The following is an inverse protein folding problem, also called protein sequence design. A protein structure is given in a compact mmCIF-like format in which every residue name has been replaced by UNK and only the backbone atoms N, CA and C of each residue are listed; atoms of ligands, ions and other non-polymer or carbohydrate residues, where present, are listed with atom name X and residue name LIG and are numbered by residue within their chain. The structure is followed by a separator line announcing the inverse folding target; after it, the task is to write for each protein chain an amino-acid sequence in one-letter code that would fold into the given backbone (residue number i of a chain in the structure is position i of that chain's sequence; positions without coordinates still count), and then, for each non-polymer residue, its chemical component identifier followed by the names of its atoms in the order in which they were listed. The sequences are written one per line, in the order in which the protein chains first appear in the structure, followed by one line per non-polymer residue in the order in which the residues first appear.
data_IF_151747142284
#
_entry.id   IF_151747142284
#
_cell.length_a   1.000
_cell.length_b   1.000
_cell.length_c   1.000
_cell.angle_alpha   90.00
_cell.angle_beta   90.00
_cell.angle_gamma   90.00
#
_symmetry.space_group_name_H-M   'P 1'
#
loop_
_entity.id
_entity.type
_entity.pdbx_description
1 polymer ?
#
# COMPACT_ATOMS: atom_id res chain seq x y z
N UNK A 1 59.26 -34.13 52.18
CA UNK A 1 57.81 -33.99 52.02
C UNK A 1 56.64 -33.22 51.43
N UNK A 2 56.78 -32.69 52.65
CA UNK A 2 55.76 -31.18 53.03
C UNK A 2 55.50 -30.14 51.79
N UNK A 3 55.99 -30.01 50.92
CA UNK A 3 56.69 -28.94 49.55
C UNK A 3 55.19 -29.66 48.74
N UNK A 4 55.57 -30.99 48.60
CA UNK A 4 55.00 -31.52 47.44
C UNK A 4 53.39 -31.50 47.63
N UNK A 5 52.70 -31.23 48.47
CA UNK A 5 51.53 -30.99 48.86
C UNK A 5 50.81 -30.22 48.92
N UNK A 6 51.17 -28.92 49.37
CA UNK A 6 50.70 -27.89 48.91
C UNK A 6 50.83 -27.27 47.70
N UNK A 7 51.68 -27.60 46.69
CA UNK A 7 51.65 -27.01 45.49
C UNK A 7 50.67 -27.97 44.57
N UNK A 8 50.34 -29.41 45.19
CA UNK A 8 49.17 -30.09 44.29
C UNK A 8 47.69 -29.37 45.21
N UNK A 9 47.59 -29.16 45.92
CA UNK A 9 46.61 -28.24 46.76
C UNK A 9 46.34 -26.27 46.28
N UNK A 10 47.49 -26.03 45.46
CA UNK A 10 47.44 -24.88 44.94
C UNK A 10 46.85 -24.79 43.21
N UNK A 11 47.12 -25.76 42.65
CA UNK A 11 46.85 -26.54 41.87
C UNK A 11 45.26 -26.74 41.40
N UNK A 12 44.67 -27.89 42.98
CA UNK A 12 43.21 -28.09 42.30
C UNK A 12 42.47 -26.73 42.78
N UNK A 13 43.44 -26.01 43.68
CA UNK A 13 42.62 -24.36 43.85
C UNK A 13 42.18 -23.51 42.71
N UNK A 14 43.44 -23.40 41.80
CA UNK A 14 43.60 -22.56 40.64
C UNK A 14 42.27 -23.57 39.33
N UNK A 15 42.56 -24.53 39.65
CA UNK A 15 41.65 -25.65 38.88
C UNK A 15 39.99 -25.43 38.69
N UNK A 16 39.40 -25.29 39.99
CA UNK A 16 37.85 -25.07 40.57
C UNK A 16 37.45 -23.57 39.84
N UNK A 17 38.49 -22.59 40.23
CA UNK A 17 38.48 -21.14 40.11
C UNK A 17 38.63 -20.83 38.37
N UNK A 18 39.06 -21.63 37.50
CA UNK A 18 38.94 -21.71 36.13
C UNK A 18 37.75 -22.28 35.83
N UNK A 19 37.37 -23.18 36.22
CA UNK A 19 35.95 -23.72 35.40
C UNK A 19 34.96 -23.05 36.14
N UNK A 20 34.68 -22.53 37.46
CA UNK A 20 33.46 -21.81 38.22
C UNK A 20 33.16 -20.40 37.05
N UNK A 21 34.79 -19.07 36.82
CA UNK A 21 34.76 -18.54 35.89
C UNK A 21 34.37 -18.63 34.26
N UNK A 22 34.82 -20.42 33.85
CA UNK A 22 34.03 -20.52 32.62
C UNK A 22 32.84 -21.07 32.19
N UNK A 23 32.16 -21.37 33.18
CA UNK A 23 30.94 -21.67 33.50
C UNK A 23 29.80 -20.14 33.84
N UNK A 24 30.26 -19.42 34.01
CA UNK A 24 29.97 -18.42 34.28
C UNK A 24 29.50 -17.11 33.19
N UNK A 25 30.85 -17.68 31.97
CA UNK A 25 30.60 -17.11 30.78
C UNK A 25 29.99 -17.56 29.85
N UNK A 26 30.09 -19.42 30.13
CA UNK A 26 28.81 -19.35 28.96
C UNK A 26 27.42 -19.29 29.29
N UNK A 27 27.00 -19.42 30.56
CA UNK A 27 25.72 -19.08 31.15
C UNK A 27 25.13 -17.06 31.05
N UNK A 28 26.26 -16.38 31.11
CA UNK A 28 25.73 -15.14 30.56
C UNK A 28 25.76 -14.82 29.02
N UNK A 29 26.17 -16.02 28.38
CA UNK A 29 26.44 -16.01 26.73
C UNK A 29 25.14 -16.55 26.19
N UNK A 30 24.41 -17.73 26.92
CA UNK A 30 23.67 -18.06 27.14
C UNK A 30 22.19 -17.11 26.89
N UNK A 31 22.64 -16.80 28.45
CA UNK A 31 21.05 -16.12 28.55
C UNK A 31 21.29 -14.70 27.72
N UNK A 32 22.09 -13.82 27.09
CA UNK A 32 22.38 -12.68 26.21
C UNK A 32 21.61 -13.28 25.02
N UNK A 33 22.02 -14.70 24.21
CA UNK A 33 21.30 -15.30 23.13
C UNK A 33 19.83 -15.36 23.67
N UNK A 34 19.49 -15.63 24.29
CA UNK A 34 17.90 -16.23 24.53
C UNK A 34 17.41 -15.00 24.58
N UNK A 35 17.91 -13.86 25.27
CA UNK A 35 17.80 -11.95 25.39
C UNK A 35 17.44 -11.60 23.64
N UNK A 36 18.34 -12.14 23.08
CA UNK A 36 18.38 -11.87 21.93
C UNK A 36 17.65 -12.04 20.70
N UNK A 37 16.78 -13.70 20.80
CA UNK A 37 16.01 -14.29 20.10
C UNK A 37 14.50 -13.65 20.82
N UNK A 38 14.20 -13.51 22.05
CA UNK A 38 13.35 -12.96 22.71
C UNK A 38 13.03 -11.47 22.24
N UNK A 39 13.95 -10.58 21.75
CA UNK A 39 14.21 -9.22 21.25
C UNK A 39 13.86 -9.81 19.37
N UNK A 40 14.05 -10.88 19.41
CA UNK A 40 13.92 -10.98 17.54
C UNK A 40 12.11 -11.16 17.55
N UNK A 41 11.59 -12.01 18.31
CA UNK A 41 10.16 -12.44 18.50
C UNK A 41 9.60 -11.44 18.93
N UNK A 42 9.91 -9.92 18.94
CA UNK A 42 9.29 -8.98 19.51
C UNK A 42 8.83 -7.82 18.18
N UNK A 43 9.88 -7.66 16.91
CA UNK A 43 9.72 -7.19 15.82
C UNK A 43 8.71 -7.60 15.28
N UNK A 44 7.32 -7.74 15.55
CA UNK A 44 6.03 -7.97 14.96
C UNK A 44 6.30 -7.83 13.00
N UNK A 45 4.98 -8.11 12.54
CA UNK A 45 5.02 -7.57 11.33
C UNK A 45 4.88 -6.38 10.90
N UNK A 46 5.52 -5.50 9.91
CA UNK A 46 5.52 -4.16 9.32
C UNK A 46 3.29 -4.16 9.06
N UNK A 47 2.56 -4.27 9.61
CA UNK A 47 1.25 -3.99 9.68
C UNK A 47 0.88 -3.09 8.60
N UNK A 48 1.44 -2.73 7.62
CA UNK A 48 0.77 -2.00 6.64
C UNK A 48 0.72 -2.94 5.39
N UNK A 49 -0.83 -2.97 4.57
CA UNK A 49 -0.96 -3.30 3.73
C UNK A 49 -1.13 -2.24 2.40
N UNK A 50 -1.10 -2.69 1.27
CA UNK A 50 -1.49 -1.92 -0.01
C UNK A 50 -1.85 -2.82 -0.70
N UNK A 51 -2.91 -1.97 -1.14
CA UNK A 51 -3.91 -2.46 -2.65
C UNK A 51 -3.71 -1.60 -3.00
N UNK A 52 -3.71 -2.15 -4.54
CA UNK A 52 -3.44 -1.74 -5.55
C UNK A 52 -4.72 -2.05 -6.99
N UNK A 53 -4.88 -1.53 -8.07
CA UNK A 53 -5.37 -1.70 -9.34
C UNK A 53 -5.12 -1.09 -9.93
N UNK A 54 -5.65 -1.98 -11.26
CA UNK A 54 -5.07 -1.14 -12.82
C UNK A 54 -6.60 -1.36 -13.39
N UNK A 55 -7.14 0.11 -13.57
CA UNK A 55 -8.24 0.14 -14.54
C UNK A 55 -7.44 0.70 -15.72
N UNK A 56 -8.32 -0.42 -16.88
CA UNK A 56 -7.99 -0.63 -17.83
C UNK A 56 -9.07 -0.41 -18.73
N UNK A 57 -9.02 0.16 -20.65
CA UNK A 57 -9.42 0.10 -21.64
C UNK A 57 -10.91 -0.13 -21.41
N UNK A 58 -11.29 0.99 -22.34
CA UNK A 58 -13.01 0.43 -22.87
C UNK A 58 -13.09 -0.20 -23.83
N UNK A 59 -13.54 -1.52 -23.89
CA UNK A 59 -13.40 -2.40 -24.47
C UNK A 59 -14.46 -2.28 -26.33
N UNK A 60 -14.82 -1.13 -26.59
CA UNK A 60 -15.92 -0.48 -27.51
C UNK A 60 -15.33 -0.59 -28.36
N UNK A 61 -15.49 -0.81 -29.83
CA UNK A 61 -14.34 -1.02 -30.85
C UNK A 61 -14.07 0.55 -31.50
N UNK A 62 -14.69 1.55 -31.12
CA UNK A 62 -14.69 3.11 -31.49
C UNK A 62 -13.48 3.66 -30.58
N UNK A 63 -13.52 3.34 -29.27
CA UNK A 63 -12.21 3.76 -28.15
C UNK A 63 -10.63 3.19 -28.55
N UNK A 64 -10.32 4.54 -28.00
CA UNK A 64 -8.85 4.02 -27.72
C UNK A 64 -8.22 3.10 -27.00
N UNK A 65 -7.60 2.25 -27.56
CA UNK A 65 -6.82 1.14 -26.82
C UNK A 65 -6.00 1.55 -26.04
N UNK A 66 -5.50 0.77 -24.42
CA UNK A 66 -4.15 1.39 -23.60
C UNK A 66 -4.79 1.91 -22.67
N UNK A 67 -5.63 2.27 -22.55
CA UNK A 67 -6.18 3.23 -21.01
C UNK A 67 -5.62 2.62 -19.78
N UNK A 68 -4.51 3.13 -19.20
CA UNK A 68 -4.15 2.32 -18.14
C UNK A 68 -4.23 3.52 -16.76
N UNK A 69 -4.79 3.17 -16.00
CA UNK A 69 -4.51 4.03 -14.59
C UNK A 69 -4.27 3.25 -13.60
N UNK A 70 -3.42 3.29 -12.40
CA UNK A 70 -2.79 2.57 -11.45
C UNK A 70 -3.42 3.76 -10.37
N UNK A 71 -4.06 2.57 -9.82
CA UNK A 71 -4.68 3.02 -8.31
C UNK A 71 -3.76 2.75 -7.42
N UNK A 72 -3.37 2.99 -6.08
CA UNK A 72 -2.61 2.46 -5.35
C UNK A 72 -3.23 3.46 -4.28
N UNK A 73 -2.84 2.49 -2.96
CA UNK A 73 -3.79 2.99 -1.53
C UNK A 73 -2.80 2.07 -0.50
N UNK A 74 -2.50 2.53 0.50
CA UNK A 74 -1.56 2.72 1.88
C UNK A 74 -2.24 2.45 3.02
N UNK A 75 -1.98 1.68 3.71
CA UNK A 75 -2.79 1.81 5.35
C UNK A 75 -2.05 1.43 5.85
N UNK A 76 -1.17 2.07 7.36
CA UNK A 76 -0.14 2.00 7.80
C UNK A 76 -1.23 1.71 9.30
N UNK A 77 -1.10 0.29 9.42
CA UNK A 77 -2.48 0.08 10.49
C UNK A 77 -1.71 -0.18 12.48
N UNK A 78 -0.17 0.20 11.92
CA UNK A 78 0.42 0.19 13.23
C UNK A 78 0.35 2.13 14.02
N UNK A 79 0.82 2.62 12.79
CA UNK A 79 0.49 4.54 13.16
C UNK A 79 -0.61 5.30 12.98
N UNK A 80 -1.40 4.50 11.80
CA UNK A 80 -2.30 5.32 11.68
C UNK A 80 -3.74 4.57 10.68
N UNK A 81 -3.93 3.44 11.56
CA UNK A 81 -4.43 2.43 11.15
C UNK A 81 -6.04 2.35 10.68
N UNK A 82 -6.39 3.98 11.02
CA UNK A 82 -7.82 4.65 10.39
C UNK A 82 -7.82 5.59 9.49
N UNK A 83 -6.22 5.55 8.93
CA UNK A 83 -5.64 6.67 7.38
C UNK A 83 -5.87 5.47 6.19
N UNK A 84 -6.50 6.08 5.06
CA UNK A 84 -5.86 4.96 3.81
C UNK A 84 -5.41 6.61 3.05
N UNK A 85 -4.49 6.38 2.60
CA UNK A 85 -3.79 6.85 1.48
C UNK A 85 -3.94 6.63 0.50
N UNK A 86 -4.58 7.23 -0.96
CA UNK A 86 -5.07 7.23 -2.17
C UNK A 86 -3.83 7.99 -3.01
N UNK A 87 -3.52 6.95 -4.49
CA UNK A 87 -2.77 7.77 -5.31
C UNK A 87 -3.20 7.20 -6.48
N UNK A 88 -3.71 8.25 -7.38
CA UNK A 88 -4.49 7.86 -8.57
C UNK A 88 -3.65 8.77 -10.09
N UNK A 89 -3.04 7.45 -10.92
CA UNK A 89 -1.85 8.09 -11.38
C UNK A 89 -2.20 7.28 -13.24
N UNK A 90 -2.02 8.36 -14.10
CA UNK A 90 -2.58 7.46 -15.38
C UNK A 90 -0.10 7.25 -15.82
N UNK A 91 -0.66 6.00 -16.62
CA UNK A 91 0.43 5.25 -17.42
C UNK A 91 0.43 5.20 -18.42
N UNK A 92 0.12 6.34 -19.35
CA UNK A 92 -0.31 6.73 -20.78
C UNK A 92 0.78 7.58 -21.61
N UNK A 93 1.56 8.10 -21.21
CA UNK A 93 2.90 9.03 -21.69
C UNK A 93 2.59 9.11 -22.96
N UNK A 94 3.34 7.69 -23.54
CA UNK A 94 4.10 7.03 -24.84
C UNK A 94 2.74 7.12 -25.85
N UNK A 95 1.61 7.00 -25.61
CA UNK A 95 0.15 6.82 -26.28
C UNK A 95 -0.97 7.80 -26.01
N UNK A 96 -1.11 8.12 -25.34
CA UNK A 96 -2.08 9.40 -25.06
C UNK A 96 -1.63 10.50 -23.74
N UNK A 97 -0.36 11.35 -24.09
CA UNK A 97 0.11 12.09 -23.56
C UNK A 97 -0.65 13.57 -22.65
N UNK A 98 -1.77 13.71 -23.54
CA UNK A 98 -2.92 14.46 -23.55
C UNK A 98 -3.94 14.07 -22.53
N UNK A 99 -3.83 12.68 -22.41
CA UNK A 99 -5.28 12.25 -21.37
C UNK A 99 -5.11 12.62 -20.29
N UNK A 100 -6.29 13.06 -19.84
CA UNK A 100 -6.69 14.11 -18.79
C UNK A 100 -8.23 13.03 -18.06
N UNK A 101 -8.04 13.59 -16.85
CA UNK A 101 -8.98 13.20 -15.52
C UNK A 101 -10.09 14.47 -15.28
N UNK A 102 -11.10 13.87 -14.90
CA UNK A 102 -11.88 15.05 -14.20
C UNK A 102 -12.61 14.36 -12.69
N UNK A 103 -13.00 13.06 -13.22
CA UNK A 103 -13.64 12.66 -12.23
C UNK A 103 -13.14 10.81 -11.77
N UNK A 104 -13.07 10.44 -10.87
CA UNK A 104 -12.21 9.18 -10.04
C UNK A 104 -13.58 8.51 -9.47
N UNK A 105 -14.33 7.03 -9.90
CA UNK A 105 -15.13 6.50 -8.63
C UNK A 105 -14.91 5.51 -8.00
N UNK A 106 -15.11 5.01 -6.44
CA UNK A 106 -14.64 3.92 -5.92
C UNK A 106 -16.06 3.40 -5.46
N UNK A 107 -16.04 2.26 -5.21
CA UNK A 107 -16.78 1.39 -3.88
C UNK A 107 -15.89 1.13 -2.86
N UNK A 108 -16.40 1.18 -1.76
CA UNK A 108 -16.67 0.09 -0.19
C UNK A 108 -17.13 -0.62 0.04
N UNK A 109 -16.87 -1.77 0.90
CA UNK A 109 -18.09 -2.48 1.62
C UNK A 109 -18.30 -1.90 2.88
N UNK A 110 -19.72 -1.57 2.99
CA UNK A 110 -20.21 -0.27 3.53
C UNK A 110 -21.22 -1.05 4.40
N UNK A 111 -20.90 -2.24 4.46
CA UNK A 111 -22.01 -2.81 6.01
C UNK A 111 -21.93 -1.97 7.00
N UNK A 112 -22.61 -1.97 7.95
CA UNK A 112 -22.65 -1.30 9.40
C UNK A 112 -22.49 0.51 9.20
N UNK A 113 -22.81 0.68 7.94
CA UNK A 113 -22.67 2.13 7.54
C UNK A 113 -21.52 2.93 8.19
N UNK A 114 -20.21 2.01 7.80
CA UNK A 114 -18.90 2.11 8.30
C UNK A 114 -18.42 3.35 7.52
N UNK A 115 -19.09 3.96 6.10
CA UNK A 115 -18.30 5.01 5.92
C UNK A 115 -19.48 6.00 5.37
N UNK A 116 -20.96 5.83 5.99
CA UNK A 116 -21.89 7.09 6.35
C UNK A 116 -20.77 8.65 6.39
N UNK A 117 -21.19 9.83 5.96
CA UNK A 117 -20.63 11.14 6.09
C UNK A 117 -20.25 11.59 7.64
N UNK A 118 -20.98 10.88 8.44
CA UNK A 118 -20.26 11.48 9.82
C UNK A 118 -19.07 10.27 9.98
N UNK A 119 -18.65 9.53 9.66
CA UNK A 119 -17.70 8.79 10.11
C UNK A 119 -17.00 8.80 9.12
N UNK A 120 -16.56 9.66 8.53
CA UNK A 120 -15.46 9.58 7.18
C UNK A 120 -15.20 11.13 6.80
N UNK A 121 -13.99 11.66 6.47
CA UNK A 121 -13.43 12.90 6.40
C UNK A 121 -12.31 12.71 4.86
N UNK A 122 -12.10 13.49 3.82
CA UNK A 122 -11.53 13.35 2.94
C UNK A 122 -10.88 14.63 2.94
N UNK A 123 -9.11 14.31 2.89
CA UNK A 123 -8.42 15.70 2.91
C UNK A 123 -7.14 15.40 2.26
N UNK A 124 -6.11 16.43 2.47
CA UNK A 124 -4.71 16.14 1.80
C UNK A 124 -4.64 16.09 0.37
N UNK A 125 -5.56 16.64 -0.53
CA UNK A 125 -5.93 17.08 -2.00
C UNK A 125 -5.10 17.32 -2.45
N UNK A 126 -4.29 16.46 -3.65
CA UNK A 126 -3.54 17.11 -4.74
C UNK A 126 -3.61 16.47 -5.92
N UNK A 127 -4.06 17.32 -6.82
CA UNK A 127 -4.68 18.79 -7.08
C UNK A 127 -5.14 19.26 -5.83
N UNK A 128 -5.42 20.28 -5.52
CA UNK A 128 -6.02 21.12 -4.61
C UNK A 128 -7.28 21.21 -4.53
N UNK A 129 -7.68 21.56 -5.71
CA UNK A 129 -9.29 21.29 -6.15
C UNK A 129 -9.97 20.34 -6.38
N UNK A 130 -9.59 19.24 -5.81
CA UNK A 130 -10.28 17.95 -5.72
C UNK A 130 -11.30 17.57 -4.93
N UNK A 131 -12.33 17.48 -4.65
CA UNK A 131 -13.16 16.76 -3.47
C UNK A 131 -13.49 15.08 -3.45
N UNK A 132 -13.99 14.81 -2.61
CA UNK A 132 -15.10 13.75 -2.72
C UNK A 132 -16.38 14.08 -2.39
N UNK A 133 -17.19 13.48 -3.34
CA UNK A 133 -18.74 13.45 -2.80
C UNK A 133 -19.24 11.95 -2.85
N UNK A 134 -20.38 11.36 -1.77
CA UNK A 134 -20.94 10.43 -1.70
C UNK A 134 -22.30 10.94 -1.62
N UNK A 135 -23.78 10.39 -2.65
CA UNK A 135 -23.51 9.42 -3.60
C UNK A 135 -22.58 10.15 -4.82
N UNK A 136 -22.02 8.72 -5.77
CA UNK A 136 -21.18 9.40 -6.95
C UNK A 136 -22.16 9.78 -8.18
N UNK A 137 -22.26 10.58 -8.49
CA UNK A 137 -22.72 10.87 -9.60
C UNK A 137 -21.86 10.93 -10.95
N UNK A 138 -21.99 9.55 -11.83
CA UNK A 138 -20.88 9.32 -12.44
C UNK A 138 -21.25 9.86 -14.25
N UNK A 139 -20.04 10.30 -14.45
CA UNK A 139 -20.43 10.30 -16.16
C UNK A 139 -19.56 9.41 -17.00
N UNK A 140 -19.67 9.38 -18.20
CA UNK A 140 -19.68 8.50 -19.35
C UNK A 140 -20.08 7.02 -18.78
N UNK A 141 -19.32 6.12 -19.68
CA UNK A 141 -19.75 4.81 -19.42
C UNK A 141 -21.25 4.15 -19.19
N UNK A 142 -21.99 5.09 -19.37
CA UNK A 142 -23.67 4.44 -19.15
C UNK A 142 -23.99 4.59 -17.89
N UNK A 143 -25.63 4.24 -17.79
CA UNK A 143 -25.89 4.06 -16.26
C UNK A 143 -25.26 3.08 -14.98
N UNK A 144 -24.58 2.96 -14.16
CA UNK A 144 -24.07 2.06 -12.99
C UNK A 144 -25.41 1.65 -12.24
N UNK A 145 -25.55 0.12 -11.89
CA UNK A 145 -26.32 -0.16 -10.97
C UNK A 145 -25.76 -1.38 -10.48
N UNK A 146 -25.70 -1.37 -8.91
CA UNK A 146 -25.53 0.24 -8.08
C UNK A 146 -24.82 0.99 -8.54
N UNK A 147 -24.79 2.40 -8.55
CA UNK A 147 -23.85 3.33 -8.65
C UNK A 147 -22.53 3.01 -7.87
N UNK A 148 -21.79 3.73 -8.18
CA UNK A 148 -20.21 3.95 -7.21
C UNK A 148 -20.78 4.89 -5.89
N UNK A 149 -19.76 4.00 -5.00
CA UNK A 149 -20.19 5.14 -3.38
C UNK A 149 -19.72 6.22 -3.22
N UNK A 150 -18.78 6.50 -4.27
CA UNK A 150 -17.93 7.59 -3.93
C UNK A 150 -17.61 8.33 -5.54
N UNK A 151 -17.38 9.50 -5.77
CA UNK A 151 -16.84 10.34 -6.68
C UNK A 151 -16.01 10.98 -6.20
N UNK A 152 -14.69 10.96 -6.46
CA UNK A 152 -13.36 12.02 -6.36
C UNK A 152 -13.04 12.94 -7.67
N UNK A 153 -13.60 14.20 -7.30
CA UNK A 153 -13.62 15.13 -8.67
C UNK A 153 -13.17 16.48 -8.32
N UNK A 154 -12.70 16.90 -9.59
CA UNK A 154 -12.26 18.18 -9.78
C UNK A 154 -13.71 19.09 -9.19
N UNK A 155 -13.38 20.13 -8.18
CA UNK A 155 -14.08 21.45 -8.05
C UNK A 155 -13.41 22.36 -8.81
N UNK A 156 -12.35 22.94 -9.29
CA UNK A 156 -11.96 23.87 -9.63
C UNK A 156 -13.32 24.94 -10.84
N UNK A 157 -12.79 26.18 -10.84
CA UNK A 157 -13.53 26.76 -11.54
C UNK A 157 -13.05 27.39 -12.57
N UNK A 158 -13.07 27.21 -13.85
CA UNK A 158 -12.27 27.71 -15.06
C UNK A 158 -12.57 26.78 -16.22
N UNK A 159 -12.35 27.56 -17.69
CA UNK A 159 -12.17 26.29 -19.01
C UNK A 159 -10.97 25.47 -18.69
N UNK A 160 -10.83 24.24 -18.22
CA UNK A 160 -9.60 23.03 -18.12
C UNK A 160 -10.05 23.75 -16.55
N UNK A 161 -10.97 22.83 -15.86
CA UNK A 161 -11.15 21.60 -14.52
C UNK A 161 -9.43 21.57 -14.44
N UNK A 162 -8.50 21.61 -13.46
CA UNK A 162 -6.93 21.07 -12.93
C UNK A 162 -7.06 19.63 -13.15
N UNK A 163 -7.14 18.85 -14.33
CA UNK A 163 -7.46 16.93 -13.88
C UNK A 163 -5.97 16.58 -14.04
N UNK A 164 -6.34 15.50 -13.22
CA UNK A 164 -5.17 14.41 -12.90
C UNK A 164 -4.47 13.98 -14.87
N UNK A 165 -3.57 14.29 -14.76
CA UNK A 165 -2.76 13.99 -16.51
C UNK A 165 -1.31 13.26 -16.19
N UNK A 166 -0.63 12.49 -16.79
CA UNK A 166 0.24 11.89 -17.23
C UNK A 166 1.10 13.06 -15.85
N UNK A 167 2.09 12.05 -15.55
CA UNK A 167 3.22 12.64 -14.28
C UNK A 167 2.47 13.55 -13.22
N UNK A 168 1.26 13.29 -13.27
CA UNK A 168 0.18 14.25 -12.11
C UNK A 168 -0.74 13.66 -11.91
N UNK A 169 -0.52 12.70 -10.58
CA UNK A 169 -1.56 12.30 -10.23
C UNK A 169 -2.04 12.80 -8.57
N UNK A 170 -3.34 12.10 -8.99
CA UNK A 170 -4.37 12.76 -7.93
C UNK A 170 -4.19 11.74 -6.63
N UNK A 171 -3.93 12.27 -5.35
CA UNK A 171 -3.68 12.11 -3.65
C UNK A 171 -4.54 12.55 -2.77
N UNK A 172 -4.98 12.27 -2.11
CA UNK A 172 -5.75 12.31 -0.83
C UNK A 172 -5.88 11.00 0.06
N UNK A 173 -5.73 12.00 1.49
CA UNK A 173 -6.31 10.55 2.54
C UNK A 173 -7.50 10.38 2.43
N UNK A 174 -7.84 9.25 3.26
CA UNK A 174 -9.10 8.97 3.61
C UNK A 174 -9.37 8.33 5.17
N UNK A 175 -9.55 9.20 5.70
CA UNK A 175 -9.85 9.65 7.45
C UNK A 175 -11.19 8.71 7.93
N UNK A 176 -10.99 7.90 8.58
CA UNK A 176 -11.93 7.57 9.52
C UNK A 176 -12.13 8.08 10.78
N UNK A 177 -13.16 8.56 11.25
CA UNK A 177 -13.11 9.26 12.66
C UNK A 177 -13.41 8.54 13.64
N UNK A 178 -13.92 7.03 13.47
CA UNK A 178 -13.69 5.81 14.47
C UNK A 178 -13.93 4.23 13.55
N UNK A 179 -12.66 3.61 14.30
CA UNK A 179 -12.48 2.70 13.66
C UNK A 179 -11.36 3.00 12.86
N UNK A 180 -11.00 1.30 12.25
CA UNK A 180 -9.48 1.41 11.36
C UNK A 180 -10.29 0.76 10.14
N UNK A 181 -9.13 0.60 8.94
CA UNK A 181 -9.51 0.32 7.70
C UNK A 181 -8.90 -0.98 7.88
N UNK A 182 -9.49 -1.53 7.52
CA UNK A 182 -9.29 -3.19 7.12
C UNK A 182 -9.49 -3.55 5.81
N UNK A 183 -8.18 -4.18 5.25
CA UNK A 183 -8.05 -5.34 3.68
C UNK A 183 -9.53 -5.90 3.04
N UNK A 184 -11.02 -5.86 4.06
CA UNK A 184 -11.82 -6.40 3.61
C UNK A 184 -12.44 -5.38 3.01
N UNK A 185 -12.66 -3.83 3.68
CA UNK A 185 -13.19 -3.06 3.09
C UNK A 185 -12.98 -2.48 1.42
N UNK A 186 -11.93 -3.45 1.28
CA UNK A 186 -12.03 -2.86 -0.36
C UNK A 186 -12.36 -3.80 -1.26
N UNK A 187 -11.03 -5.02 -1.06
CA UNK A 187 -11.29 -6.58 -1.57
C UNK A 187 -13.20 -7.38 -1.83
N UNK A 188 -14.40 -6.24 -0.38
CA UNK A 188 -14.90 -6.99 -0.47
C UNK A 188 -16.43 -6.03 -0.95
N UNK A 189 -15.76 -4.95 -1.08
CA UNK A 189 -16.59 -3.52 -2.05
C UNK A 189 -17.54 -3.99 -3.00
N UNK A 190 -18.83 -3.64 -3.30
CA UNK A 190 -19.49 -4.01 -4.29
C UNK A 190 -18.85 -3.76 -5.59
N UNK A 191 -19.82 -4.10 -6.66
CA UNK A 191 -19.24 -4.01 -8.01
C UNK A 191 -20.43 -2.93 -8.51
N UNK A 192 -19.79 -1.98 -8.98
CA UNK A 192 -20.95 -1.30 -10.07
C UNK A 192 -21.06 -2.04 -11.74
N UNK A 193 -22.60 -1.96 -11.70
CA UNK A 193 -22.52 -2.63 -13.03
C UNK A 193 -22.82 -1.70 -14.35
N UNK A 194 -22.36 -1.66 -14.97
CA UNK A 194 -22.37 -0.63 -16.26
C UNK A 194 -24.03 -0.95 -17.09
N UNK A 195 -24.76 -0.04 -18.04
CA UNK A 195 -25.32 -0.37 -18.38
C UNK A 195 -24.76 -0.49 -20.46
N UNK A 196 -23.68 -0.25 -20.12
CA UNK A 196 -22.96 -0.38 -21.60
C UNK A 196 -22.77 -1.95 -21.43
N UNK A 197 -23.29 -2.67 -22.62
CA UNK A 197 -23.30 -4.05 -22.63
C UNK A 197 -21.65 -4.80 -22.98
N UNK A 198 -20.82 -3.72 -23.15
CA UNK A 198 -19.52 -3.86 -23.40
C UNK A 198 -18.28 -3.41 -22.45
N UNK A 199 -18.59 -2.62 -21.81
CA UNK A 199 -17.79 -1.80 -20.59
C UNK A 199 -17.94 -2.85 -19.37
N UNK A 200 -19.21 -3.59 -19.13
CA UNK A 200 -19.06 -4.38 -17.93
C UNK A 200 -19.03 -3.75 -16.46
N UNK A 201 -18.32 -4.38 -15.40
CA UNK A 201 -18.61 -4.22 -14.44
C UNK A 201 -17.16 -4.11 -13.25
N UNK A 202 -16.91 -3.09 -12.42
CA UNK A 202 -15.89 -2.75 -11.58
C UNK A 202 -16.23 -2.31 -9.92
N UNK A 203 -15.06 -2.56 -9.54
CA UNK A 203 -15.11 -1.89 -7.73
C UNK A 203 -14.55 -0.26 -8.16
N UNK A 204 -13.83 -0.02 -9.16
CA UNK A 204 -13.09 1.45 -9.56
C UNK A 204 -13.58 1.31 -10.77
N UNK A 205 -13.46 3.09 -10.95
CA UNK A 205 -14.18 3.64 -12.30
C UNK A 205 -13.58 4.60 -12.44
N UNK A 206 -12.93 5.30 -13.80
CA UNK A 206 -12.28 6.77 -14.15
C UNK A 206 -12.98 6.96 -15.63
N UNK A 207 -13.24 8.21 -15.81
CA UNK A 207 -13.73 8.57 -17.01
C UNK A 207 -12.74 9.75 -17.18
N UNK A 208 -12.26 9.16 -18.77
CA UNK A 208 -10.99 9.84 -19.06
C UNK A 208 -11.16 9.85 -20.39
N UNK A 209 -10.67 11.66 -20.60
CA UNK A 209 -10.75 12.35 -22.08
C UNK A 209 -9.75 12.83 -22.26
N UNK A 210 -9.81 13.31 -24.18
CA UNK A 210 -8.55 13.68 -24.57
C UNK A 210 -7.75 12.99 -25.35
N UNK A 211 -8.16 11.63 -25.20
CA UNK A 211 -7.54 10.53 -26.18
C UNK A 211 -7.00 10.40 -27.66
N UNK A 212 -5.91 9.90 -27.76
CA UNK A 212 -5.90 10.12 -29.50
C UNK A 212 -6.59 8.77 -30.06
N UNK A 213 -7.25 8.97 -30.77
CA UNK A 213 -7.88 7.50 -31.61
C UNK A 213 -7.11 7.24 -32.03
N UNK A 214 -7.07 5.80 -32.93
CA UNK A 214 -6.22 4.91 -33.59
C UNK A 214 -5.91 5.80 -35.14
N UNK A 215 -6.53 6.46 -35.48
CA UNK A 215 -6.47 6.59 -36.88
C UNK A 215 -5.95 8.25 -37.74
N UNK A 216 -5.27 8.97 -36.64
CA UNK A 216 -4.14 10.33 -37.32
C UNK A 216 -4.89 11.67 -37.30
N UNK A 217 -6.62 11.27 -36.57
CA UNK A 217 -7.02 12.41 -37.10
C UNK A 217 -7.16 13.42 -35.63
N UNK A 218 -7.06 14.45 -35.44
CA UNK A 218 -7.20 15.63 -34.60
C UNK A 218 -8.30 15.75 -33.53
N UNK A 219 -9.12 14.48 -33.58
CA UNK A 219 -10.29 14.56 -32.44
C UNK A 219 -10.20 13.80 -31.61
N UNK A 220 -10.54 14.51 -30.39
CA UNK A 220 -10.15 13.68 -29.33
C UNK A 220 -11.31 13.22 -28.81
N UNK A 221 -11.05 11.94 -28.29
CA UNK A 221 -12.65 10.94 -27.67
C UNK A 221 -12.21 10.51 -26.25
N UNK A 222 -13.41 10.11 -25.74
CA UNK A 222 -13.25 9.77 -24.10
C UNK A 222 -13.55 8.42 -24.00
N UNK A 223 -13.06 7.46 -23.16
CA UNK A 223 -13.58 6.71 -22.48
C UNK A 223 -13.89 6.68 -21.37
N UNK A 224 -14.15 5.31 -20.38
CA UNK A 224 -14.54 5.34 -19.10
C UNK A 224 -13.65 3.59 -19.35
N UNK A 225 -12.94 3.71 -17.87
CA UNK A 225 -12.48 2.78 -17.61
C UNK A 225 -12.40 2.08 -16.27
N UNK A 226 -12.59 0.49 -16.28
CA UNK A 226 -12.76 0.10 -14.96
C UNK A 226 -12.25 -0.62 -14.30
N UNK A 227 -11.79 -1.31 -12.90
CA UNK A 227 -10.96 -2.30 -11.77
C UNK A 227 -11.49 -2.74 -10.94
N UNK A 228 -10.43 -3.68 -10.44
CA UNK A 228 -10.81 -4.39 -9.23
C UNK A 228 -10.07 -4.39 -7.90
N UNK A 229 -9.88 -4.05 -7.24
CA UNK A 229 -8.68 -4.14 -6.23
C UNK A 229 -8.29 -5.28 -5.94
N UNK A 230 -7.03 -5.44 -5.58
CA UNK A 230 -6.15 -6.46 -5.70
C UNK A 230 -5.12 -6.33 -4.22
N UNK A 231 -4.69 -7.00 -3.69
CA UNK A 231 -3.37 -6.98 -2.31
C UNK A 231 -2.21 -6.87 -3.61
N UNK A 232 -1.55 -6.06 -2.90
CA UNK A 232 0.21 -6.11 -3.24
C UNK A 232 1.27 -6.90 -2.93
N UNK A 233 1.62 -8.02 -2.94
CA UNK A 233 2.56 -8.60 -1.98
C UNK A 233 3.81 -7.71 -1.67
N UNK A 234 3.77 -7.61 -0.39
CA UNK A 234 4.93 -6.95 0.05
C UNK A 234 6.72 -8.39 -0.31
N UNK A 235 7.24 -7.73 -0.79
CA UNK A 235 8.91 -8.39 -1.76
C UNK A 235 9.38 -8.69 -0.37
N UNK A 236 9.49 -10.32 -0.11
CA UNK A 236 10.26 -11.29 0.94
C UNK A 236 11.50 -10.63 0.62
N UNK A 237 11.93 -9.43 -0.18
CA UNK A 237 13.23 -8.94 0.22
C UNK A 237 13.19 -8.13 1.63
N UNK A 238 12.34 -7.52 1.81
CA UNK A 238 12.29 -6.46 2.89
C UNK A 238 12.76 -7.45 4.07
N UNK A 239 12.41 -8.76 4.15
CA UNK A 239 12.17 -9.72 5.17
C UNK A 239 14.03 -10.14 5.61
N UNK A 240 14.40 -10.62 3.75
CA UNK A 240 15.68 -11.03 3.49
C UNK A 240 17.35 -9.96 4.03
N UNK A 241 16.69 -8.92 3.64
CA UNK A 241 17.70 -7.52 4.09
C UNK A 241 17.87 -7.44 5.30
N UNK A 242 16.39 -6.79 5.77
CA UNK A 242 16.86 -6.98 7.69
C UNK A 242 17.55 -8.22 8.43
N UNK A 243 17.04 -9.64 7.80
CA UNK A 243 17.66 -10.27 8.84
C UNK A 243 19.19 -11.01 8.63
N UNK A 244 19.68 -10.67 7.06
CA UNK A 244 20.54 -10.71 5.76
C UNK A 244 21.89 -9.51 6.98
N UNK A 245 21.43 -8.45 7.27
CA UNK A 245 22.26 -7.21 7.70
C UNK A 245 22.76 -7.97 9.15
N UNK A 246 21.71 -8.71 10.02
CA UNK A 246 21.68 -8.71 11.35
C UNK A 246 22.53 -10.33 11.12
N UNK A 247 22.64 -10.56 10.46
CA UNK A 247 23.42 -11.94 10.33
C UNK A 247 25.07 -11.28 9.94
N UNK A 248 25.23 -10.37 9.17
CA UNK A 248 26.76 -9.75 8.65
C UNK A 248 26.91 -9.02 9.98
N UNK A 249 26.30 -8.12 11.19
CA UNK A 249 27.10 -7.94 11.82
C UNK A 249 27.41 -9.07 13.08
N UNK A 250 26.74 -10.19 13.27
CA UNK A 250 27.05 -10.97 13.87
C UNK A 250 28.03 -11.54 13.84
N UNK A 251 28.03 -12.45 12.55
CA UNK A 251 29.22 -12.27 12.01
C UNK A 251 30.55 -11.89 12.08
N UNK A 252 30.47 -10.58 11.44
CA UNK A 252 31.58 -9.07 11.97
C UNK A 252 32.44 -9.32 13.23
N UNK A 253 31.25 -9.17 14.33
CA UNK A 253 32.08 -9.24 15.75
C UNK A 253 32.43 -10.60 15.90
N UNK A 254 32.48 -11.59 15.68
CA UNK A 254 33.31 -12.81 15.76
C UNK A 254 34.63 -12.80 15.53
N UNK A 255 34.46 -12.50 14.44
CA UNK A 255 36.16 -12.04 13.48
C UNK A 255 37.39 -11.14 14.43
N UNK A 256 36.64 -10.24 15.22
CA UNK A 256 36.87 -9.58 15.76
C UNK A 256 37.75 -9.66 17.71
N UNK A 257 37.14 -10.84 17.47
CA UNK A 257 37.88 -11.86 18.76
C UNK A 257 38.48 -12.91 18.86
N UNK A 258 38.89 -12.98 17.73
CA UNK A 258 39.95 -14.32 17.57
C UNK A 258 41.44 -13.28 16.97
#
# INVERSE_FOLDING_TARGET
MRKVKETNLNNLKRNRMYRFMGDWRRMSVAVAAIAAIAAFLICGPVNAYTISAVLTGDPRSENPDNILVNVTIEVDEVNSPNVASWTVEFDMAGVHPNAKASEFYFNLENSGNKFDSGNLTFSGFDPSTWAVVSPASTVGGGTFTPNFLFEAQDTGTGQNKNPIQDGIPLMFDMTLTAGNFLISDFLNAPFSVSSDMVLGSGQLGMHVQSLNMAAGNATTDSGFVLGNYHVVPLPAAVWLLGSGLLGVIGFGRRRRNR
#
